data_IF_169744854631
#
_entry.id   IF_169744854631
#
_cell.length_a   1.000
_cell.length_b   1.000
_cell.length_c   1.000
_cell.angle_alpha   90.00
_cell.angle_beta   90.00
_cell.angle_gamma   90.00
#
_symmetry.space_group_name_H-M   'P 1'
#
loop_
_entity.id
_entity.type
_entity.pdbx_description
1 polymer ?
#
# COMPACT_ATOMS: atom_id res chain seq x y z
N UNK A 1 11.11 21.13 -24.40
CA UNK A 1 11.17 20.26 -22.51
C UNK A 1 11.08 18.82 -22.89
N UNK A 2 11.15 17.87 -22.40
CA UNK A 2 11.72 16.58 -22.11
C UNK A 2 10.84 16.19 -21.09
N UNK A 3 9.27 14.96 -21.57
CA UNK A 3 8.30 14.89 -20.80
C UNK A 3 9.04 13.38 -20.02
N UNK A 4 9.52 13.74 -18.51
CA UNK A 4 9.94 13.09 -17.39
C UNK A 4 9.42 11.78 -17.55
N UNK A 5 9.02 10.80 -18.54
CA UNK A 5 8.25 9.32 -18.23
C UNK A 5 8.42 8.27 -17.02
N UNK A 6 10.16 8.84 -16.86
CA UNK A 6 11.04 7.57 -16.53
C UNK A 6 10.97 7.43 -14.79
N UNK A 7 9.65 8.50 -13.98
CA UNK A 7 9.45 8.75 -12.81
C UNK A 7 8.27 7.66 -12.17
N UNK A 8 7.27 7.35 -13.36
CA UNK A 8 6.22 6.55 -12.81
C UNK A 8 6.53 5.19 -12.54
N UNK A 9 7.54 4.65 -13.57
CA UNK A 9 7.52 3.34 -13.57
C UNK A 9 8.39 2.74 -12.37
N UNK A 10 9.34 3.33 -11.40
CA UNK A 10 10.37 3.57 -10.62
C UNK A 10 9.36 3.38 -9.49
N UNK A 11 8.49 4.16 -8.91
CA UNK A 11 7.74 4.44 -7.97
C UNK A 11 6.67 3.14 -7.74
N UNK A 12 6.28 3.20 -9.32
CA UNK A 12 4.66 1.93 -9.24
C UNK A 12 6.10 0.66 -8.40
N UNK A 13 6.91 0.28 -9.26
CA UNK A 13 7.56 -1.16 -8.45
C UNK A 13 7.81 -0.74 -7.35
N UNK A 14 8.21 0.10 -6.59
CA UNK A 14 8.72 0.35 -5.30
C UNK A 14 7.35 0.49 -4.30
N UNK A 15 6.18 0.69 -4.99
CA UNK A 15 4.98 0.44 -4.36
C UNK A 15 4.35 -0.84 -3.79
N UNK A 16 4.89 -1.66 -4.95
CA UNK A 16 4.66 -3.03 -4.99
C UNK A 16 5.24 -4.28 -3.96
N UNK A 17 6.41 -3.42 -3.65
CA UNK A 17 6.51 -3.83 -2.00
C UNK A 17 6.45 -4.07 -1.14
N UNK A 18 5.12 -2.50 -0.95
CA UNK A 18 4.52 -2.52 0.00
C UNK A 18 2.97 -2.78 -0.14
N UNK A 19 2.35 -3.39 -1.10
CA UNK A 19 0.94 -3.62 -1.17
C UNK A 19 0.76 -4.66 -0.05
N UNK A 20 -0.40 -4.73 0.08
CA UNK A 20 -1.40 -5.38 0.84
C UNK A 20 -1.97 -6.68 0.33
N UNK A 21 -1.30 -7.74 0.36
CA UNK A 21 -2.26 -8.79 -0.53
C UNK A 21 -3.77 -8.94 0.60
N UNK A 22 -5.23 -9.22 -0.02
CA UNK A 22 -6.24 -9.02 0.18
C UNK A 22 -6.23 -10.73 1.10
N UNK A 23 -5.68 -11.56 1.49
CA UNK A 23 -5.89 -12.80 2.09
C UNK A 23 -5.26 -12.26 3.24
N UNK A 24 -4.47 -11.07 3.70
CA UNK A 24 -4.12 -10.32 5.17
C UNK A 24 -5.23 -10.32 5.92
N UNK A 25 -5.98 -9.00 4.90
CA UNK A 25 -7.14 -8.38 5.64
C UNK A 25 -8.38 -9.38 5.48
N UNK A 26 -8.93 -10.10 4.90
CA UNK A 26 -10.23 -11.12 4.54
C UNK A 26 -9.71 -12.39 4.35
N UNK A 27 -9.61 -13.19 5.80
CA UNK A 27 -9.22 -14.73 5.70
C UNK A 27 -10.50 -15.79 4.64
N UNK A 28 -11.17 -15.38 4.30
CA UNK A 28 -11.88 -15.67 3.04
C UNK A 28 -11.92 -15.47 1.23
N UNK A 29 -10.58 -14.59 1.36
CA UNK A 29 -10.17 -14.02 -0.51
C UNK A 29 -9.68 -15.76 -0.95
N UNK A 30 -9.47 -15.63 -2.06
CA UNK A 30 -9.17 -16.29 -2.74
C UNK A 30 -7.54 -15.87 -2.60
N UNK A 31 -6.86 -16.48 -2.33
CA UNK A 31 -5.61 -16.56 -2.85
C UNK A 31 -5.28 -16.72 -4.27
N UNK A 32 -5.59 -15.46 -4.55
CA UNK A 32 -4.50 -15.20 -6.42
C UNK A 32 -3.43 -15.48 -6.42
N UNK A 33 -3.30 -16.25 -6.57
CA UNK A 33 -1.63 -17.16 -7.54
C UNK A 33 -0.74 -15.91 -6.68
N UNK A 34 0.15 -16.57 -5.83
CA UNK A 34 1.03 -16.21 -4.73
C UNK A 34 2.24 -15.85 -5.91
N UNK A 35 2.33 -15.53 -6.84
CA UNK A 35 3.50 -15.07 -7.70
C UNK A 35 4.55 -13.99 -6.94
N UNK A 36 3.75 -13.52 -6.30
CA UNK A 36 4.44 -11.94 -5.66
C UNK A 36 4.60 -12.53 -4.20
N UNK A 37 5.18 -11.92 -3.66
CA UNK A 37 6.01 -12.03 -1.85
C UNK A 37 6.57 -10.88 -2.10
N UNK A 38 6.47 -9.77 -0.91
CA UNK A 38 6.87 -8.42 -0.53
C UNK A 38 8.08 -9.23 0.35
N UNK A 39 9.59 -8.88 -0.24
CA UNK A 39 10.81 -9.35 0.13
C UNK A 39 10.55 -9.11 2.27
N UNK A 40 9.97 -7.71 2.29
CA UNK A 40 10.19 -7.19 3.69
C UNK A 40 8.54 -6.87 4.07
N UNK A 41 8.08 -7.90 4.53
CA UNK A 41 6.32 -7.24 4.54
C UNK A 41 6.73 -6.42 6.01
N UNK A 42 5.74 -5.44 5.59
CA UNK A 42 6.03 -3.84 6.80
C UNK A 42 4.35 -3.64 7.33
N UNK A 43 4.27 -3.95 8.36
CA UNK A 43 2.93 -3.59 9.35
C UNK A 43 3.19 -2.57 9.92
N UNK A 44 2.07 -1.74 9.91
CA UNK A 44 1.94 -0.23 10.44
C UNK A 44 0.54 -0.28 10.92
N UNK A 45 0.76 0.35 12.46
CA UNK A 45 0.03 0.57 13.37
C UNK A 45 -0.18 2.30 13.03
N UNK A 46 -1.35 2.66 12.33
CA UNK A 46 -1.67 4.11 12.97
C UNK A 46 -2.51 4.66 14.26
N UNK A 47 -2.13 5.35 14.96
CA UNK A 47 -3.23 5.72 15.80
C UNK A 47 -4.27 7.21 15.52
N UNK A 48 -4.94 7.17 14.49
CA UNK A 48 -5.73 8.39 14.06
C UNK A 48 -6.29 9.43 14.29
N UNK A 49 -6.53 9.08 16.36
CA UNK A 49 -6.26 10.66 16.91
C UNK A 49 -5.07 11.14 17.48
N UNK A 50 -4.13 11.07 17.11
CA UNK A 50 -2.85 11.59 17.19
C UNK A 50 -2.74 12.49 15.97
N UNK A 51 -1.44 13.55 17.00
CA UNK A 51 -0.89 14.61 15.84
C UNK A 51 -2.18 15.72 15.50
N UNK A 52 -2.87 15.93 16.30
CA UNK A 52 -4.35 16.91 16.04
C UNK A 52 -4.90 16.41 15.01
N UNK A 53 -5.18 15.26 14.91
CA UNK A 53 -6.13 14.66 13.89
C UNK A 53 -5.85 14.62 12.76
N UNK A 54 -4.41 14.46 12.55
CA UNK A 54 -4.12 14.28 10.85
C UNK A 54 -3.68 12.91 10.66
N UNK A 55 -3.56 11.68 11.87
CA UNK A 55 -3.84 10.25 11.61
C UNK A 55 -5.00 9.68 10.91
N UNK A 56 -5.87 10.44 10.58
CA UNK A 56 -6.54 10.12 9.72
C UNK A 56 -6.92 10.38 8.32
N UNK A 57 -5.88 11.27 7.83
CA UNK A 57 -6.16 11.43 6.68
C UNK A 57 -4.30 10.71 6.00
N UNK A 58 -3.13 9.87 7.08
CA UNK A 58 -2.27 9.35 7.25
C UNK A 58 -2.70 8.12 6.87
N UNK A 59 -4.06 7.55 7.61
CA UNK A 59 -4.35 6.37 7.71
C UNK A 59 -5.38 6.30 5.98
N UNK A 60 -5.78 7.48 5.71
CA UNK A 60 -6.68 7.46 4.29
C UNK A 60 -5.75 7.40 3.15
N UNK A 61 -4.06 8.08 3.14
CA UNK A 61 -3.63 8.15 1.92
C UNK A 61 -2.48 7.26 2.03
N UNK A 62 -2.30 5.97 3.14
CA UNK A 62 -1.98 4.69 3.28
C UNK A 62 -2.59 4.09 2.54
N UNK A 63 -3.61 4.15 2.84
CA UNK A 63 -4.72 2.90 1.96
C UNK A 63 -5.05 3.14 1.08
N UNK A 64 -5.35 4.50 0.42
CA UNK A 64 -5.29 4.57 -1.08
C UNK A 64 -3.98 4.03 -2.32
N UNK A 65 -2.43 4.29 -1.04
CA UNK A 65 -1.63 4.04 -2.11
C UNK A 65 -1.45 2.77 -1.90
N UNK A 66 -1.18 1.91 -0.91
CA UNK A 66 -0.76 0.52 -0.71
C UNK A 66 -1.78 -0.96 -0.47
N UNK A 67 -3.45 -0.30 -0.15
CA UNK A 67 -4.15 -1.41 -0.60
C UNK A 67 -5.40 -0.82 -1.73
N UNK A 68 -5.21 -2.31 -2.58
CA UNK A 68 -6.26 -1.87 -4.22
C UNK A 68 -7.68 -2.12 -4.02
N UNK A 69 -7.97 -3.12 -2.90
CA UNK A 69 -9.46 -3.27 -2.73
C UNK A 69 -10.41 -2.10 -1.98
N UNK A 70 -10.22 -1.03 -2.03
CA UNK A 70 -11.01 0.36 -1.44
C UNK A 70 -11.94 0.17 -2.45
#
# INVERSE_FOLDING_TARGET
MGDCSSCSSNTTQFLREFYIPDYIIDSEAAIQDMSYFPECPVMVFINSKSGGQLGGDLLSTYRMLLNSAQ
#
